data_IF_606700802613
#
_entry.id   IF_606700802613
#
_cell.length_a   1.000
_cell.length_b   1.000
_cell.length_c   1.000
_cell.angle_alpha   90.00
_cell.angle_beta   90.00
_cell.angle_gamma   90.00
#
_symmetry.space_group_name_H-M   'P 1'
#
loop_
_entity.id
_entity.type
_entity.pdbx_description
1 polymer ?
#
# COMPACT_ATOMS: atom_id res chain seq x y z
N UNK A 1 9.45 40.18 -6.99
CA UNK A 1 10.38 38.52 -6.65
C UNK A 1 9.52 37.71 -6.38
N UNK A 2 9.43 36.34 -7.08
CA UNK A 2 8.67 35.26 -6.80
C UNK A 2 9.66 34.20 -6.13
N UNK A 3 8.90 34.08 -4.82
CA UNK A 3 9.19 32.46 -4.00
C UNK A 3 7.99 31.50 -3.86
N UNK A 4 8.29 30.09 -3.89
CA UNK A 4 7.35 29.23 -3.07
C UNK A 4 6.22 28.84 -4.27
N UNK A 5 6.73 28.26 -5.38
CA UNK A 5 5.82 28.26 -6.39
C UNK A 5 5.12 26.72 -6.13
N UNK A 6 3.64 26.28 -6.26
CA UNK A 6 3.20 24.82 -6.65
C UNK A 6 2.37 24.62 -7.43
N UNK A 7 3.16 23.91 -8.28
CA UNK A 7 2.26 23.37 -9.70
C UNK A 7 1.15 22.44 -8.90
N UNK A 8 -0.31 23.03 -9.22
CA UNK A 8 -1.39 22.31 -9.21
C UNK A 8 -1.66 21.26 -10.26
N UNK A 9 -1.30 21.85 -11.60
CA UNK A 9 -1.66 20.52 -13.16
C UNK A 9 -0.76 21.34 -13.72
N UNK A 10 -0.83 20.48 -14.92
CA UNK A 10 0.36 20.58 -15.94
C UNK A 10 -0.04 21.74 -16.46
N UNK A 11 -0.90 22.91 -16.17
CA UNK A 11 -1.78 23.87 -16.79
C UNK A 11 -1.89 24.88 -15.81
N UNK A 12 -1.41 24.39 -14.39
CA UNK A 12 -1.91 25.80 -13.36
C UNK A 12 -0.61 25.43 -12.41
N UNK A 13 -0.19 26.78 -12.19
CA UNK A 13 0.99 26.69 -11.17
C UNK A 13 0.09 28.18 -9.71
N UNK A 14 0.58 27.85 -9.36
CA UNK A 14 -0.04 28.97 -8.05
C UNK A 14 1.46 28.64 -6.97
N UNK A 15 2.03 30.85 -6.72
CA UNK A 15 2.97 31.21 -6.37
C UNK A 15 3.03 32.20 -5.35
N UNK A 16 4.12 32.70 -4.38
CA UNK A 16 3.76 33.54 -3.50
C UNK A 16 5.18 34.48 -4.72
N UNK A 17 4.32 35.83 -4.57
CA UNK A 17 5.57 36.71 -5.27
C UNK A 17 5.04 38.77 -4.52
N UNK A 18 5.61 39.48 -4.63
CA UNK A 18 5.70 40.87 -4.14
C UNK A 18 5.41 41.60 -5.74
N UNK A 19 4.36 41.88 -5.60
CA UNK A 19 4.67 42.69 -6.93
C UNK A 19 3.56 44.57 -6.54
N UNK A 20 4.02 45.31 -7.56
CA UNK A 20 3.05 46.50 -7.24
C UNK A 20 1.59 46.77 -6.75
N UNK A 21 0.90 46.03 -7.56
CA UNK A 21 -0.89 45.49 -7.48
C UNK A 21 -1.02 44.84 -6.68
N UNK A 22 -0.16 44.11 -5.72
CA UNK A 22 -0.41 43.55 -4.13
C UNK A 22 -1.35 44.22 -3.57
N UNK A 23 -1.29 43.31 -2.50
CA UNK A 23 -1.97 43.78 -0.86
C UNK A 23 -1.32 44.45 0.12
N UNK A 24 -0.03 43.66 -0.01
CA UNK A 24 0.99 43.63 1.47
C UNK A 24 2.41 43.29 0.87
N UNK A 25 2.79 41.90 1.57
CA UNK A 25 4.30 41.80 1.12
C UNK A 25 4.22 40.55 -0.06
N UNK A 26 4.74 39.46 0.54
CA UNK A 26 3.95 37.62 -0.47
C UNK A 26 2.49 38.19 -0.49
N UNK A 27 2.16 38.05 -1.26
CA UNK A 27 0.83 37.80 -2.27
C UNK A 27 0.67 36.31 -2.59
N UNK A 28 -0.31 35.60 -2.45
CA UNK A 28 -0.51 34.55 -3.49
C UNK A 28 -1.15 34.92 -4.77
N UNK A 29 -0.49 34.21 -5.71
CA UNK A 29 -0.89 34.58 -7.71
C UNK A 29 -1.19 33.16 -7.94
N UNK A 30 -2.01 32.93 -8.81
CA UNK A 30 -1.58 31.86 -9.65
C UNK A 30 -1.56 32.04 -11.27
N UNK A 31 -1.05 31.59 -12.34
CA UNK A 31 -1.49 31.43 -14.07
C UNK A 31 -1.52 29.89 -14.21
N UNK A 32 -2.37 30.36 -15.21
CA UNK A 32 -2.78 29.66 -16.31
C UNK A 32 -2.23 29.17 -17.53
N UNK A 33 -1.80 27.72 -18.53
CA UNK A 33 -1.15 27.99 -19.29
C UNK A 33 -2.41 27.19 -20.53
N UNK A 34 -2.74 28.65 -21.42
CA UNK A 34 -4.00 28.62 -21.99
C UNK A 34 -3.07 29.06 -23.38
N UNK A 35 -4.13 28.35 -24.48
CA UNK A 35 -3.51 28.59 -26.24
C UNK A 35 -2.22 28.51 -26.05
N UNK A 36 -1.87 27.81 -26.11
CA UNK A 36 0.14 27.08 -25.92
C UNK A 36 0.94 28.83 -25.30
N UNK A 37 0.57 29.07 -24.28
CA UNK A 37 1.30 30.49 -23.59
C UNK A 37 0.79 30.50 -22.18
N UNK A 38 1.71 30.34 -21.30
CA UNK A 38 1.10 31.07 -19.69
C UNK A 38 0.69 32.80 -19.86
N UNK A 39 -0.48 32.07 -18.97
CA UNK A 39 -1.31 33.94 -19.29
C UNK A 39 -0.52 34.97 -18.00
N UNK A 40 -1.36 36.17 -17.87
CA UNK A 40 -0.87 36.77 -16.64
C UNK A 40 -1.20 36.46 -15.25
N UNK A 41 -0.53 36.33 -14.69
CA UNK A 41 -0.79 36.58 -13.29
C UNK A 41 -2.05 36.75 -12.51
N UNK A 42 -2.82 36.04 -11.95
CA UNK A 42 -3.67 36.80 -11.34
C UNK A 42 -3.83 36.52 -9.94
N UNK A 43 -4.02 37.96 -9.07
CA UNK A 43 -3.99 37.79 -7.32
C UNK A 43 -5.37 36.91 -6.81
N UNK A 44 -4.70 36.10 -5.90
CA UNK A 44 -6.21 35.50 -4.88
C UNK A 44 -7.26 36.38 -4.73
N UNK A 45 -6.77 37.42 -4.61
CA UNK A 45 -7.79 38.96 -3.94
C UNK A 45 -7.23 38.95 -2.48
N UNK A 46 -8.73 39.66 -1.75
CA UNK A 46 -8.48 40.21 -0.58
C UNK A 46 -8.92 39.31 0.48
N UNK A 47 -9.67 38.23 -0.07
CA UNK A 47 -9.97 37.19 1.14
C UNK A 47 -9.10 36.12 1.64
N UNK A 48 -7.82 35.66 0.42
CA UNK A 48 -6.91 35.29 0.68
C UNK A 48 -5.43 35.93 1.20
N UNK A 49 -5.33 37.48 0.29
CA UNK A 49 -4.04 38.01 0.57
C UNK A 49 -4.40 38.94 1.72
N UNK A 50 -3.58 39.55 2.64
CA UNK A 50 -3.74 40.87 3.02
C UNK A 50 -2.35 41.52 3.49
N UNK A 51 -2.54 42.34 4.31
CA UNK A 51 -1.39 43.53 4.36
C UNK A 51 0.26 42.48 4.84
N UNK A 52 0.20 41.57 5.46
CA UNK A 52 1.11 40.69 5.43
C UNK A 52 1.64 40.08 4.27
N UNK A 53 2.23 38.59 4.87
CA UNK A 53 3.12 37.88 3.72
C UNK A 53 2.02 36.25 4.10
N UNK A 54 2.01 36.26 2.66
CA UNK A 54 1.01 34.73 2.29
C UNK A 54 1.36 33.96 1.44
N UNK A 55 2.23 32.79 1.97
CA UNK A 55 3.35 32.13 1.20
C UNK A 55 2.94 30.55 1.44
N UNK A 56 3.85 30.14 0.64
CA UNK A 56 3.72 28.81 0.39
C UNK A 56 2.47 27.67 0.31
N UNK A 57 1.92 27.93 -0.96
CA UNK A 57 0.69 27.77 -1.30
C UNK A 57 0.51 26.13 -1.52
N UNK A 58 -0.79 25.40 -1.10
CA UNK A 58 -1.06 24.50 -1.56
C UNK A 58 -2.71 24.41 -1.57
N UNK A 59 -2.94 23.91 -2.51
CA UNK A 59 -4.32 23.39 -3.21
C UNK A 59 -4.88 21.84 -3.36
N UNK A 60 -5.79 21.64 -2.24
CA UNK A 60 -6.20 20.19 -2.27
C UNK A 60 -6.66 19.57 -3.53
N UNK A 61 -6.14 18.74 -4.10
CA UNK A 61 -6.31 18.10 -5.49
C UNK A 61 -8.09 17.94 -6.04
N UNK A 62 -8.90 18.06 -4.78
CA UNK A 62 -10.35 18.91 -5.55
C UNK A 62 -10.22 19.91 -6.23
N UNK A 63 -9.38 21.20 -6.18
CA UNK A 63 -9.40 22.37 -6.32
C UNK A 63 -10.09 23.10 -5.20
N UNK A 64 -10.28 22.61 -3.94
CA UNK A 64 -11.38 23.47 -3.26
C UNK A 64 -11.12 23.84 -1.77
N UNK A 65 -9.75 23.18 -0.95
CA UNK A 65 -9.34 23.84 -0.11
C UNK A 65 -7.84 24.36 -0.41
N UNK A 66 -7.52 25.54 -0.43
CA UNK A 66 -6.45 26.15 -0.56
C UNK A 66 -5.58 26.17 0.83
N UNK A 67 -4.92 25.94 1.20
CA UNK A 67 -3.83 26.02 2.29
C UNK A 67 -2.73 26.83 2.17
N UNK A 68 -1.98 27.88 3.24
CA UNK A 68 -0.94 28.66 3.35
C UNK A 68 -0.54 29.25 4.06
N UNK A 69 0.40 29.68 4.05
CA UNK A 69 1.57 30.04 5.54
C UNK A 69 1.38 31.79 5.45
N UNK A 70 0.91 32.23 6.45
CA UNK A 70 0.60 33.94 6.68
C UNK A 70 1.07 34.28 8.02
N UNK A 71 1.56 35.16 8.22
CA UNK A 71 1.92 35.87 8.93
C UNK A 71 1.12 37.15 9.87
N UNK A 72 -0.11 37.32 9.34
CA UNK A 72 -0.99 37.86 9.56
C UNK A 72 -1.62 38.09 10.99
N UNK A 73 -2.12 39.02 11.54
CA UNK A 73 -2.81 39.27 12.90
C UNK A 73 -3.39 38.23 13.49
N UNK A 74 -3.93 36.81 12.84
CA UNK A 74 -4.53 35.95 13.52
C UNK A 74 -3.33 34.76 13.59
N UNK A 75 -2.37 35.14 13.17
CA UNK A 75 -1.15 34.25 13.83
C UNK A 75 -1.05 34.01 15.47
N UNK A 76 -0.25 32.77 15.52
CA UNK A 76 -0.04 32.44 17.57
C UNK A 76 0.94 32.60 17.14
N UNK A 77 2.32 32.35 16.18
CA UNK A 77 3.49 32.58 16.28
C UNK A 77 4.68 33.58 15.29
N UNK A 78 4.93 33.23 14.42
CA UNK A 78 5.01 34.03 12.90
C UNK A 78 4.47 33.67 11.84
N UNK A 79 4.64 32.44 10.96
CA UNK A 79 4.20 32.08 10.03
C UNK A 79 3.18 31.11 10.24
N UNK A 80 2.28 30.92 10.35
CA UNK A 80 0.92 29.95 11.08
C UNK A 80 0.72 29.13 9.53
N UNK A 81 -0.16 28.17 9.17
CA UNK A 81 -0.80 27.85 8.16
C UNK A 81 -2.15 28.18 8.63
N UNK A 82 -3.12 28.50 7.73
CA UNK A 82 -3.76 28.72 7.24
C UNK A 82 -5.08 27.95 6.30
N UNK A 83 -6.18 27.91 6.38
CA UNK A 83 -7.47 27.34 5.13
C UNK A 83 -8.12 27.94 4.97
N UNK A 84 -8.36 27.85 3.44
CA UNK A 84 -9.47 28.97 3.15
C UNK A 84 -9.93 27.62 2.31
N UNK A 85 -11.16 28.05 1.74
CA UNK A 85 -12.47 26.92 1.14
C UNK A 85 -12.99 28.04 -0.08
N UNK A 86 -13.03 27.02 -1.27
CA UNK A 86 -13.83 27.87 -2.58
C UNK A 86 -15.47 27.98 -2.28
N UNK A 87 -16.51 28.45 -2.46
CA UNK A 87 -17.54 28.62 -2.34
C UNK A 87 -18.09 28.99 -4.32
N UNK A 88 -18.73 28.15 -4.32
CA UNK A 88 -19.26 28.24 -5.70
C UNK A 88 -20.14 29.21 -5.94
N UNK A 89 -20.95 29.24 -4.60
CA UNK A 89 -22.41 29.84 -5.18
C UNK A 89 -22.40 31.60 -5.16
N UNK A 90 -20.89 32.04 -4.78
CA UNK A 90 -20.25 33.05 -4.79
C UNK A 90 -19.53 33.80 -5.68
N UNK A 91 -18.56 32.11 -6.18
CA UNK A 91 -17.47 32.46 -6.75
C UNK A 91 -16.16 33.33 -6.23
N UNK A 92 -16.00 32.87 -4.75
CA UNK A 92 -15.43 33.47 -3.90
C UNK A 92 -14.55 32.49 -2.76
N UNK A 93 -13.35 32.99 -2.50
CA UNK A 93 -12.70 31.95 -1.09
C UNK A 93 -13.29 32.62 0.19
N UNK A 94 -13.67 31.84 1.35
CA UNK A 94 -14.47 32.24 2.41
C UNK A 94 -13.33 30.86 3.64
N UNK A 95 -13.69 31.57 4.84
CA UNK A 95 -13.40 30.66 5.31
C UNK A 95 -12.29 30.37 6.15
N UNK A 96 -11.53 31.33 5.70
CA UNK A 96 -10.30 31.82 6.32
C UNK A 96 -9.60 31.71 7.57
N UNK A 97 -9.41 30.66 7.88
CA UNK A 97 -9.23 29.99 9.28
C UNK A 97 -7.63 29.28 9.69
N UNK A 98 -7.39 29.68 10.54
CA UNK A 98 -6.08 29.01 11.37
C UNK A 98 -5.74 27.83 11.55
N UNK A 99 -5.38 27.36 11.23
CA UNK A 99 -5.25 25.55 11.58
C UNK A 99 -5.39 25.47 12.81
N UNK A 100 -4.73 26.03 13.54
CA UNK A 100 -4.41 25.99 15.41
C UNK A 100 -3.22 25.24 15.83
N UNK A 101 -3.49 25.07 16.66
CA UNK A 101 -2.75 24.18 17.97
C UNK A 101 -3.11 22.60 17.47
N UNK A 102 -2.52 21.68 16.95
CA UNK A 102 -1.20 21.03 17.42
C UNK A 102 -0.73 21.73 15.70
N UNK A 103 -0.55 22.15 15.12
CA UNK A 103 -0.54 22.35 13.16
C UNK A 103 0.61 23.49 13.51
N UNK A 104 -0.07 24.38 14.41
CA UNK A 104 0.83 25.85 14.43
C UNK A 104 0.82 26.15 15.56
N UNK A 105 2.24 27.01 15.71
CA UNK A 105 3.09 27.33 17.15
C UNK A 105 3.70 28.45 17.00
N UNK A 106 3.83 28.54 18.52
CA UNK A 106 4.92 30.67 18.64
C UNK A 106 5.82 30.23 17.74
N UNK A 107 6.58 29.10 17.08
CA UNK A 107 7.40 29.38 16.09
C UNK A 107 6.86 29.58 14.43
N UNK A 108 7.19 29.18 12.95
CA UNK A 108 6.84 29.10 12.14
C UNK A 108 6.52 27.59 11.43
N UNK A 109 5.44 27.75 11.17
CA UNK A 109 5.04 26.74 9.97
C UNK A 109 4.76 26.87 8.53
N UNK A 110 5.54 26.42 7.83
CA UNK A 110 5.31 26.96 6.18
C UNK A 110 5.32 25.16 5.67
N UNK A 111 5.16 25.02 4.07
CA UNK A 111 4.84 24.00 2.83
C UNK A 111 3.81 22.76 3.49
N UNK A 112 2.82 23.43 4.03
CA UNK A 112 1.75 22.38 4.37
C UNK A 112 1.22 21.87 3.31
N UNK A 113 1.30 20.02 3.40
CA UNK A 113 1.07 19.51 1.95
C UNK A 113 0.03 18.11 2.82
N UNK A 114 -1.53 18.29 2.43
CA UNK A 114 -1.97 17.33 2.90
C UNK A 114 -1.91 16.18 1.91
N UNK A 115 -1.85 14.37 2.13
CA UNK A 115 -1.75 13.47 1.86
C UNK A 115 -3.29 13.31 0.97
N UNK A 116 -3.10 12.41 0.17
CA UNK A 116 -4.30 11.62 -0.71
C UNK A 116 -5.58 11.10 -0.16
N UNK A 117 -4.77 10.65 1.20
CA UNK A 117 -5.84 10.02 2.23
C UNK A 117 -6.51 11.22 2.94
N UNK A 118 -6.54 12.36 3.27
CA UNK A 118 -7.18 13.70 4.06
C UNK A 118 -6.81 13.41 5.37
N UNK A 119 -5.65 12.59 5.62
CA UNK A 119 -5.64 12.11 7.15
C UNK A 119 -4.35 12.57 7.47
N UNK A 120 -3.37 12.41 6.77
CA UNK A 120 -1.73 13.14 6.82
C UNK A 120 -1.69 13.96 6.02
N UNK A 121 -0.92 14.73 7.01
CA UNK A 121 -0.19 16.10 6.32
C UNK A 121 1.09 15.89 6.74
N UNK A 122 1.93 16.68 5.87
CA UNK A 122 3.13 17.04 6.05
C UNK A 122 3.81 18.64 6.13
N UNK A 123 4.38 19.31 7.07
CA UNK A 123 4.83 20.65 6.89
C UNK A 123 6.26 20.83 7.62
N UNK A 124 6.72 22.24 7.21
CA UNK A 124 8.16 22.33 8.46
C UNK A 124 7.81 23.45 9.39
N UNK A 125 8.11 23.15 10.20
CA UNK A 125 8.36 24.08 11.54
C UNK A 125 9.70 24.21 12.22
N UNK A 126 9.81 25.58 12.73
CA UNK A 126 10.42 25.96 13.58
C UNK A 126 10.56 25.80 15.47
N UNK A 127 9.40 25.30 15.61
CA UNK A 127 9.03 25.32 17.00
C UNK A 127 10.17 24.62 18.24
N UNK A 128 10.46 25.15 19.37
CA UNK A 128 11.11 24.66 20.22
C UNK A 128 11.65 23.60 20.50
N UNK A 129 10.28 22.82 20.28
CA UNK A 129 10.53 20.70 20.15
C UNK A 129 11.68 20.26 19.54
N UNK A 130 12.00 20.68 18.24
CA UNK A 130 12.42 20.13 17.48
C UNK A 130 13.92 20.58 17.59
N UNK A 131 14.42 19.85 16.48
CA UNK A 131 16.10 19.45 16.68
C UNK A 131 17.20 20.25 15.79
N UNK A 132 16.28 22.00 15.57
CA UNK A 132 17.51 23.05 14.91
C UNK A 132 16.95 23.89 14.65
N UNK A 133 17.02 24.21 12.68
CA UNK A 133 15.98 24.87 12.62
C UNK A 133 14.22 24.65 12.40
N UNK A 134 14.62 24.82 11.03
CA UNK A 134 13.32 24.17 10.21
C UNK A 134 12.77 22.41 10.42
N UNK A 135 12.23 21.86 11.07
CA UNK A 135 12.55 20.44 10.71
C UNK A 135 10.76 19.57 9.94
N UNK A 136 10.96 18.34 9.90
CA UNK A 136 9.61 18.36 8.98
C UNK A 136 8.46 17.51 10.29
N UNK A 137 7.40 17.84 10.08
CA UNK A 137 6.55 17.06 11.20
C UNK A 137 5.56 16.39 10.43
N UNK A 138 4.71 15.36 10.47
CA UNK A 138 3.73 15.02 10.26
C UNK A 138 2.56 15.45 10.82
N UNK A 139 1.52 15.64 10.39
CA UNK A 139 0.04 15.50 11.27
C UNK A 139 -0.71 14.36 11.30
N UNK A 140 -1.71 14.34 12.14
CA UNK A 140 -2.53 13.14 11.89
C UNK A 140 -4.33 13.84 11.92
N UNK A 141 -5.20 13.78 11.23
CA UNK A 141 -6.58 14.26 11.71
C UNK A 141 -7.19 13.15 11.79
N UNK A 142 -7.89 13.29 12.90
CA UNK A 142 -8.84 12.16 13.30
C UNK A 142 -9.97 11.17 12.54
N UNK A 143 -10.43 12.87 12.09
CA UNK A 143 -11.63 12.44 10.43
C UNK A 143 -10.43 13.32 9.40
N UNK A 144 -11.20 11.91 8.20
CA UNK A 144 -10.91 12.66 6.67
C UNK A 144 -10.94 13.87 6.93
N UNK A 145 -10.43 15.04 6.47
CA UNK A 145 -10.67 16.30 6.05
C UNK A 145 -10.61 16.03 4.66
N UNK A 146 -12.21 15.30 4.13
CA UNK A 146 -12.65 15.62 2.84
C UNK A 146 -13.49 16.55 4.01
N UNK A 147 -13.72 17.74 2.67
CA UNK A 147 -14.63 18.96 2.24
C UNK A 147 -16.25 18.14 2.57
N UNK A 148 -16.64 19.54 3.62
CA UNK A 148 -17.71 18.72 4.00
C UNK A 148 -18.64 18.72 2.83
N UNK A 149 -19.24 17.16 2.90
CA UNK A 149 -20.02 16.37 1.77
C UNK A 149 -21.15 17.36 1.84
N UNK A 150 -21.30 18.31 0.87
CA UNK A 150 -22.40 19.25 0.44
C UNK A 150 -22.47 18.38 -1.13
N UNK A 151 -23.40 17.62 -0.74
CA UNK A 151 -24.61 16.90 -2.13
C UNK A 151 -24.73 17.51 -3.01
N UNK A 152 -23.75 17.75 -4.29
CA UNK A 152 -23.66 18.07 -5.36
C UNK A 152 -23.02 19.30 -5.50
N UNK A 153 -21.60 19.45 -5.10
CA UNK A 153 -21.10 20.87 -5.43
C UNK A 153 -20.42 20.52 -7.14
N UNK A 154 -21.05 21.51 -8.23
CA UNK A 154 -20.70 21.49 -9.61
C UNK A 154 -19.55 22.26 -9.78
N UNK A 155 -18.69 23.10 -9.01
CA UNK A 155 -17.42 23.85 -9.92
C UNK A 155 -16.43 23.76 -8.60
N UNK A 156 -15.29 24.23 -9.08
CA UNK A 156 -13.85 23.97 -8.34
C UNK A 156 -13.43 25.37 -9.17
N UNK A 157 -11.85 25.67 -8.09
CA UNK A 157 -11.97 26.83 -8.21
C UNK A 157 -10.94 27.05 -9.70
N UNK A 158 -10.44 25.93 -10.04
CA UNK A 158 -9.62 25.22 -11.12
C UNK A 158 -10.51 24.32 -11.68
N UNK A 159 -11.34 24.15 -12.75
CA UNK A 159 -11.22 22.85 -13.46
C UNK A 159 -10.19 22.25 -13.57
N UNK A 160 -9.73 20.94 -12.61
CA UNK A 160 -9.49 19.89 -12.83
C UNK A 160 -9.78 19.33 -14.46
N UNK A 161 -9.24 19.49 -15.52
CA UNK A 161 -9.48 18.95 -17.18
C UNK A 161 -10.50 17.68 -16.16
N UNK A 162 -11.96 17.53 -16.97
CA UNK A 162 -12.23 16.38 -16.66
C UNK A 162 -11.70 15.41 -17.24
N UNK A 163 -10.87 14.38 -17.05
CA UNK A 163 -10.25 13.28 -17.53
C UNK A 163 -11.80 12.28 -17.87
N UNK A 164 -11.84 12.58 -19.29
CA UNK A 164 -12.93 11.62 -20.12
C UNK A 164 -13.05 10.11 -19.26
N UNK A 165 -13.28 10.13 -18.19
CA UNK A 165 -12.58 8.84 -17.59
C UNK A 165 -14.24 7.45 -18.28
N UNK A 166 -14.33 8.06 -19.17
CA UNK A 166 -15.16 7.63 -20.16
C UNK A 166 -15.11 6.73 -21.80
N UNK A 167 -13.70 7.09 -21.97
CA UNK A 167 -12.93 6.44 -23.13
C UNK A 167 -12.29 5.29 -22.95
N UNK A 168 -12.42 4.14 -23.72
CA UNK A 168 -11.62 2.96 -23.14
C UNK A 168 -10.60 3.19 -23.78
N UNK A 169 -9.97 4.11 -24.84
CA UNK A 169 -8.45 4.46 -24.99
C UNK A 169 -8.14 5.04 -24.18
N UNK A 170 -8.70 6.48 -23.41
CA UNK A 170 -7.97 6.96 -22.60
C UNK A 170 -7.84 6.08 -20.97
N UNK A 171 -8.84 5.35 -20.85
CA UNK A 171 -8.32 4.28 -19.75
C UNK A 171 -7.07 3.65 -20.00
N UNK A 172 -7.07 3.15 -21.36
CA UNK A 172 -6.03 2.32 -21.90
C UNK A 172 -4.70 3.25 -22.04
N UNK A 173 -4.31 4.22 -21.86
CA UNK A 173 -3.38 5.29 -22.14
C UNK A 173 -2.65 5.60 -20.75
N UNK A 174 -3.94 5.93 -19.84
CA UNK A 174 -3.67 6.61 -18.77
C UNK A 174 -3.27 4.55 -17.87
N UNK A 175 -3.62 4.01 -17.88
CA UNK A 175 -3.54 2.71 -17.73
C UNK A 175 -1.91 2.12 -18.33
N UNK A 176 -2.01 2.28 -19.38
CA UNK A 176 -0.63 1.88 -20.30
C UNK A 176 0.11 3.05 -19.41
N UNK A 177 0.61 4.32 -18.96
CA UNK A 177 1.45 5.44 -18.17
C UNK A 177 1.61 4.91 -17.18
N UNK A 178 0.51 4.56 -16.07
CA UNK A 178 0.90 4.24 -14.94
C UNK A 178 1.25 2.70 -14.83
N UNK A 179 1.18 2.06 -15.51
CA UNK A 179 1.67 0.46 -15.33
C UNK A 179 3.02 0.47 -16.46
N UNK A 180 3.93 1.23 -16.74
CA UNK A 180 5.24 1.15 -16.98
C UNK A 180 5.94 1.38 -15.69
N UNK A 181 6.07 1.28 -14.64
CA UNK A 181 6.54 0.58 -13.57
C UNK A 181 5.00 0.26 -12.38
N UNK A 182 4.65 -0.96 -11.97
CA UNK A 182 4.30 -0.95 -10.95
C UNK A 182 5.29 -1.44 -9.57
N UNK A 183 4.70 -0.67 -8.86
CA UNK A 183 5.60 -0.53 -7.03
C UNK A 183 4.84 -1.80 -6.20
N UNK A 184 4.82 -2.91 -6.04
CA UNK A 184 4.07 -3.42 -5.39
C UNK A 184 4.72 -3.75 -3.55
N UNK A 185 4.08 -3.24 -2.47
CA UNK A 185 4.57 -2.95 -1.14
C UNK A 185 3.48 -3.88 -0.48
N UNK A 186 3.79 -4.73 0.58
CA UNK A 186 3.42 -5.56 1.58
C UNK A 186 1.90 -4.77 2.07
N UNK A 187 0.68 -4.89 2.24
CA UNK A 187 0.00 -5.00 3.21
C UNK A 187 0.66 -5.37 4.64
N UNK A 188 0.07 -4.36 5.32
CA UNK A 188 0.12 -4.13 6.93
C UNK A 188 -1.03 -4.14 7.48
N UNK A 189 -1.24 -5.06 8.75
CA UNK A 189 -2.32 -5.37 9.39
C UNK A 189 -2.14 -5.38 10.83
N UNK A 190 -3.25 -4.85 11.94
CA UNK A 190 -3.04 -4.90 13.42
C UNK A 190 -3.19 -6.30 14.15
N UNK A 191 -3.21 -7.03 15.20
CA UNK A 191 -3.79 -7.72 15.99
C UNK A 191 -4.83 -7.98 15.55
N UNK A 192 -6.03 -7.11 15.55
CA UNK A 192 -7.36 -7.11 15.66
C UNK A 192 -7.80 -6.45 14.45
N UNK A 193 -7.35 -6.56 13.97
CA UNK A 193 -8.00 -6.19 11.93
C UNK A 193 -8.63 -7.23 11.83
N UNK A 194 -10.13 -7.40 11.88
CA UNK A 194 -11.31 -8.23 11.34
C UNK A 194 -11.63 -7.62 10.16
N UNK A 195 -11.18 -6.51 9.54
CA UNK A 195 -11.40 -6.30 8.45
C UNK A 195 -10.39 -5.06 7.56
N UNK A 196 -10.74 -5.16 6.19
CA UNK A 196 -9.47 -4.70 5.33
C UNK A 196 -9.10 -2.92 5.64
N UNK A 197 -8.35 -2.34 6.05
CA UNK A 197 -8.22 -0.75 6.08
C UNK A 197 -8.56 -0.37 5.10
N UNK A 198 -8.38 1.16 4.47
CA UNK A 198 -8.48 2.08 3.89
C UNK A 198 -7.30 1.79 2.44
N UNK A 199 -6.36 1.82 3.56
CA UNK A 199 -4.64 1.48 2.89
C UNK A 199 -4.55 0.22 1.41
N UNK A 200 -5.04 -0.38 2.79
CA UNK A 200 -5.28 -1.88 2.09
C UNK A 200 -5.46 -2.22 1.00
N UNK A 201 -7.03 -1.75 0.71
CA UNK A 201 -8.27 -1.63 -0.25
C UNK A 201 -7.80 -0.97 -1.25
N UNK A 202 -7.28 0.35 -1.25
CA UNK A 202 -6.44 0.92 -2.62
C UNK A 202 -5.52 0.14 -2.91
N UNK A 203 -4.65 -0.41 -2.13
CA UNK A 203 -3.75 -1.81 -2.96
C UNK A 203 -4.16 -2.67 -3.74
N UNK A 204 -5.18 -3.46 -3.51
CA UNK A 204 -6.25 -4.35 -3.81
C UNK A 204 -6.63 -3.48 -5.11
N UNK A 205 -7.54 -2.71 -4.61
CA UNK A 205 -7.94 -2.31 -5.89
C UNK A 205 -6.83 -2.06 -7.44
N UNK A 206 -6.09 -1.85 -7.38
CA UNK A 206 -4.77 -1.61 -8.25
C UNK A 206 -4.36 -2.90 -8.85
N UNK A 207 -4.84 -3.93 -7.73
CA UNK A 207 -4.69 -5.28 -8.65
C UNK A 207 -5.83 -5.78 -8.68
N UNK A 208 -7.06 -5.47 -8.60
CA UNK A 208 -8.17 -5.71 -9.16
C UNK A 208 -8.00 -5.27 -10.85
N UNK A 209 -7.89 -3.84 -10.66
CA UNK A 209 -7.20 -3.80 -11.97
C UNK A 209 -6.80 -4.21 -13.16
N UNK A 210 -5.32 -4.15 -12.63
CA UNK A 210 -4.62 -5.42 -13.61
C UNK A 210 -5.12 -6.55 -13.40
N UNK A 211 -6.03 -7.34 -12.83
CA UNK A 211 -6.04 -8.75 -13.34
C UNK A 211 -7.81 -8.85 -14.12
N UNK A 212 -8.14 -7.93 -13.90
CA UNK A 212 -9.43 -7.54 -15.33
C UNK A 212 -8.47 -7.26 -16.68
N UNK A 213 -7.58 -6.44 -16.40
CA UNK A 213 -7.01 -6.49 -17.55
C UNK A 213 -6.19 -7.74 -18.03
N UNK A 214 -5.89 -8.01 -17.53
CA UNK A 214 -5.11 -9.41 -17.54
C UNK A 214 -5.52 -10.96 -17.33
N UNK A 215 -6.49 -11.26 -18.26
CA UNK A 215 -7.15 -12.47 -17.52
C UNK A 215 -6.44 -13.40 -16.83
N UNK A 216 -5.21 -13.65 -16.92
CA UNK A 216 -4.46 -15.17 -16.81
C UNK A 216 -3.26 -14.82 -15.81
N UNK A 217 -3.43 -13.21 -15.22
CA UNK A 217 -2.79 -13.17 -13.82
C UNK A 217 -3.15 -13.41 -12.52
N UNK A 218 -2.21 -14.11 -12.03
CA UNK A 218 -2.16 -14.59 -10.78
C UNK A 218 -2.29 -14.40 -9.67
N UNK A 219 -2.56 -13.98 -8.34
CA UNK A 219 -2.48 -13.26 -7.78
C UNK A 219 -1.82 -14.20 -6.40
N UNK A 220 -0.53 -14.09 -5.41
CA UNK A 220 -0.34 -15.12 -4.60
C UNK A 220 -0.24 -13.81 -3.56
N UNK A 221 -0.75 -14.36 -2.22
CA UNK A 221 -0.62 -13.84 -0.98
C UNK A 221 -0.05 -14.57 0.12
N UNK A 222 1.46 -14.20 0.48
CA UNK A 222 1.85 -14.77 1.81
C UNK A 222 1.53 -14.25 3.13
N UNK A 223 0.53 -14.61 4.08
CA UNK A 223 0.60 -13.88 5.35
C UNK A 223 1.55 -14.43 6.33
N UNK A 224 2.70 -13.71 6.61
CA UNK A 224 3.62 -13.24 8.18
C UNK A 224 2.52 -12.66 9.08
N UNK A 225 2.84 -13.77 10.15
CA UNK A 225 2.43 -13.28 11.42
C UNK A 225 3.59 -12.67 12.55
N UNK A 226 3.26 -12.23 13.45
CA UNK A 226 4.45 -12.15 14.66
C UNK A 226 4.45 -13.19 15.26
N UNK A 227 5.78 -13.49 16.05
CA UNK A 227 5.70 -14.78 17.00
C UNK A 227 4.67 -14.42 18.07
N UNK A 228 3.97 -15.57 18.32
CA UNK A 228 2.88 -16.16 19.73
C UNK A 228 3.37 -16.89 20.35
N UNK A 229 2.26 -17.30 21.10
CA UNK A 229 2.27 -18.86 22.16
C UNK A 229 1.95 -19.79 21.87
N UNK A 230 1.09 -20.14 19.92
CA UNK A 230 1.06 -21.09 19.34
C UNK A 230 1.15 -20.90 17.84
N UNK A 231 2.07 -21.37 17.16
CA UNK A 231 2.64 -21.61 15.78
C UNK A 231 0.61 -21.55 14.94
N UNK A 232 -0.23 -22.59 16.00
CA UNK A 232 -1.48 -23.08 15.51
C UNK A 232 -2.65 -21.73 15.49
N UNK A 233 -2.53 -20.60 16.35
CA UNK A 233 -3.05 -19.41 16.86
C UNK A 233 -2.67 -18.42 15.53
N UNK A 234 -1.23 -18.72 15.51
CA UNK A 234 -0.45 -17.77 13.78
C UNK A 234 -1.26 -18.32 12.60
N UNK A 235 -1.21 -19.30 12.26
CA UNK A 235 -1.41 -19.62 11.10
C UNK A 235 -3.46 -19.83 10.99
N UNK A 236 -4.42 -19.79 11.76
CA UNK A 236 -5.46 -19.41 12.18
C UNK A 236 -5.71 -17.98 11.45
N UNK A 237 -5.29 -17.09 12.37
CA UNK A 237 -5.46 -15.93 12.11
C UNK A 237 -5.01 -15.53 10.58
N UNK A 238 -3.64 -16.00 10.33
CA UNK A 238 -3.02 -15.84 9.07
C UNK A 238 -4.12 -16.00 8.19
N UNK A 239 -4.67 -17.07 7.94
CA UNK A 239 -6.06 -17.79 6.68
C UNK A 239 -7.12 -17.17 7.19
N UNK A 240 -7.23 -16.89 8.20
CA UNK A 240 -8.68 -15.41 8.11
C UNK A 240 -8.56 -14.09 7.37
N UNK A 241 -7.31 -13.78 7.61
CA UNK A 241 -7.20 -12.40 6.99
C UNK A 241 -6.88 -12.43 5.70
N UNK A 242 -6.16 -13.59 5.08
CA UNK A 242 -6.30 -13.52 3.60
C UNK A 242 -7.19 -13.92 3.06
N UNK A 243 -8.45 -14.59 3.92
CA UNK A 243 -9.97 -14.89 3.09
C UNK A 243 -10.75 -13.04 3.11
N UNK A 244 -10.18 -12.67 3.91
CA UNK A 244 -10.88 -10.95 3.81
C UNK A 244 -9.90 -10.47 2.26
N UNK A 245 -8.93 -10.62 2.34
CA UNK A 245 -8.35 -10.08 1.09
C UNK A 245 -8.56 -10.62 -0.04
N UNK A 246 -9.11 -12.09 -0.18
CA UNK A 246 -9.95 -12.89 -1.37
C UNK A 246 -10.75 -12.38 -1.81
N UNK A 247 -12.03 -12.37 -0.51
CA UNK A 247 -13.44 -12.12 -1.12
C UNK A 247 -13.36 -10.42 -1.42
N UNK A 248 -12.53 -9.72 -0.91
CA UNK A 248 -12.51 -8.46 -1.17
C UNK A 248 -12.45 -8.63 -2.84
N UNK A 249 -11.29 -9.39 -3.21
CA UNK A 249 -10.79 -9.21 -5.27
C UNK A 249 -11.74 -10.28 -5.33
N UNK A 250 -12.83 -11.45 -4.92
CA UNK A 250 -13.78 -12.04 -5.76
C UNK A 250 -14.87 -10.96 -5.66
N UNK A 251 -15.43 -10.11 -5.12
CA UNK A 251 -16.28 -9.67 -4.92
C UNK A 251 -16.05 -7.80 -6.07
N UNK A 252 -15.25 -7.59 -6.09
CA UNK A 252 -14.22 -6.73 -7.49
C UNK A 252 -14.30 -7.72 -8.35
N UNK A 253 -14.64 -9.08 -8.85
CA UNK A 253 -14.71 -9.39 -10.16
C UNK A 253 -13.55 -10.36 -10.42
N UNK A 254 -12.60 -10.28 -9.74
CA UNK A 254 -11.26 -11.48 -10.00
C UNK A 254 -12.04 -13.02 -9.97
N UNK A 255 -11.70 -14.05 -10.21
CA UNK A 255 -11.99 -15.26 -10.17
C UNK A 255 -11.54 -15.76 -9.23
N UNK A 256 -11.93 -16.54 -8.19
CA UNK A 256 -10.82 -17.15 -7.22
C UNK A 256 -9.82 -18.16 -7.51
N UNK A 257 -9.96 -18.62 -8.37
CA UNK A 257 -8.90 -19.91 -8.63
C UNK A 257 -7.77 -19.09 -8.83
N UNK A 258 -7.65 -17.35 -9.02
CA UNK A 258 -6.62 -16.43 -9.60
C UNK A 258 -5.98 -15.95 -8.28
N UNK A 259 -6.35 -16.52 -7.23
CA UNK A 259 -6.36 -15.90 -6.03
C UNK A 259 -5.65 -16.92 -5.20
N UNK A 260 -4.62 -16.98 -4.90
CA UNK A 260 -3.58 -17.99 -3.79
C UNK A 260 -3.16 -17.76 -2.48
N UNK A 261 -3.38 -18.19 -1.54
CA UNK A 261 -3.68 -17.76 -0.12
C UNK A 261 -2.46 -18.98 0.19
N UNK A 262 -1.75 -18.17 1.40
CA UNK A 262 -0.07 -18.86 2.10
C UNK A 262 -0.44 -18.26 3.73
N UNK A 263 -0.72 -18.95 4.70
CA UNK A 263 -0.76 -18.23 5.56
C UNK A 263 0.69 -19.01 6.15
N UNK A 264 1.36 -18.54 6.77
CA UNK A 264 3.01 -19.21 7.34
C UNK A 264 3.47 -18.71 8.30
N UNK A 265 2.21 -18.33 9.15
CA UNK A 265 2.52 -17.61 10.65
C UNK A 265 3.88 -16.85 11.00
N UNK A 266 4.34 -17.49 12.10
CA UNK A 266 6.01 -16.26 12.27
C UNK A 266 7.03 -17.13 11.46
N UNK A 267 6.80 -17.66 10.45
CA UNK A 267 8.22 -18.72 10.33
C UNK A 267 9.25 -17.78 9.35
N UNK A 268 8.57 -16.66 9.34
CA UNK A 268 9.76 -15.46 7.94
C UNK A 268 9.76 -14.01 8.60
N UNK A 269 10.22 -13.74 9.71
CA UNK A 269 10.50 -12.58 10.64
C UNK A 269 11.35 -11.96 9.73
N UNK A 270 10.86 -10.59 9.67
CA UNK A 270 12.01 -9.75 8.96
C UNK A 270 12.44 -8.71 10.01
N UNK A 271 11.80 -8.73 11.20
CA UNK A 271 12.42 -8.06 12.44
C UNK A 271 12.44 -8.80 13.39
N UNK A 272 12.91 -7.90 14.71
CA UNK A 272 12.89 -8.79 15.93
C UNK A 272 11.31 -8.77 16.57
N UNK A 273 10.86 -9.45 17.16
CA UNK A 273 9.65 -9.12 18.31
C UNK A 273 9.88 -8.76 19.44
N UNK A 274 11.35 -9.12 19.74
CA UNK A 274 11.70 -8.80 21.50
C UNK A 274 13.28 -7.97 21.06
N UNK A 275 13.16 -7.04 22.08
CA UNK A 275 14.22 -6.01 21.96
C UNK A 275 14.63 -5.88 23.66
N UNK A 276 15.87 -5.84 24.14
CA UNK A 276 16.40 -6.26 25.27
C UNK A 276 15.42 -6.60 26.12
N UNK A 277 14.71 -7.60 25.80
CA UNK A 277 14.20 -8.91 26.50
C UNK A 277 12.36 -8.00 26.98
N UNK A 278 12.15 -7.13 26.26
CA UNK A 278 10.98 -6.41 25.98
C UNK A 278 10.36 -6.95 24.49
N UNK A 279 8.95 -6.86 24.41
CA UNK A 279 8.43 -6.80 23.04
C UNK A 279 8.67 -5.73 22.16
N UNK A 280 9.30 -5.90 21.35
CA UNK A 280 9.10 -4.80 20.47
C UNK A 280 8.03 -4.20 19.12
N UNK A 281 6.87 -3.56 19.69
CA UNK A 281 5.87 -3.19 18.80
C UNK A 281 6.52 -3.12 17.52
N UNK A 282 7.50 -1.61 17.62
CA UNK A 282 7.34 -1.85 15.19
C UNK A 282 8.10 -2.88 15.08
N UNK A 283 9.07 -3.74 15.68
CA UNK A 283 9.42 -5.24 15.25
C UNK A 283 8.31 -6.02 14.69
N UNK A 284 7.14 -5.98 15.33
CA UNK A 284 5.90 -6.68 15.63
C UNK A 284 4.72 -6.38 14.47
N UNK A 285 4.93 -5.35 14.25
CA UNK A 285 4.50 -4.52 13.41
C UNK A 285 4.95 -4.97 11.87
N UNK A 286 5.93 -4.82 11.42
CA UNK A 286 6.86 -5.30 10.50
C UNK A 286 6.69 -6.33 9.95
N UNK A 287 6.43 -7.71 11.00
CA UNK A 287 6.27 -8.76 10.87
C UNK A 287 4.59 -9.38 11.04
N UNK A 288 3.65 -8.10 11.02
CA UNK A 288 2.33 -8.77 10.59
C UNK A 288 2.36 -7.99 9.18
N UNK A 289 2.73 -8.88 7.87
CA UNK A 289 2.49 -8.39 6.82
C UNK A 289 1.87 -9.48 5.90
N UNK A 290 1.43 -8.88 4.91
CA UNK A 290 1.01 -9.64 3.56
C UNK A 290 2.03 -9.60 2.32
N UNK A 291 2.77 -10.25 2.07
CA UNK A 291 3.63 -10.29 0.80
C UNK A 291 3.02 -10.63 -0.28
N UNK A 292 2.92 -9.92 -1.15
CA UNK A 292 2.19 -9.94 -2.76
C UNK A 292 3.19 -10.32 -3.85
N UNK A 293 3.17 -11.66 -5.10
CA UNK A 293 3.81 -12.00 -5.54
C UNK A 293 2.58 -11.50 -7.20
N UNK A 294 2.52 -12.01 -8.13
CA UNK A 294 2.06 -11.72 -9.16
C UNK A 294 2.77 -12.70 -10.51
N UNK A 295 1.79 -13.44 -10.81
CA UNK A 295 2.25 -14.27 -12.25
C UNK A 295 2.10 -14.35 -13.02
N UNK A 296 2.02 -15.19 -14.30
CA UNK A 296 1.86 -15.08 -15.67
C UNK A 296 1.78 -13.42 -16.02
N UNK A 297 2.68 -12.95 -15.89
CA UNK A 297 2.56 -11.41 -16.34
C UNK A 297 3.47 -11.09 -17.11
N UNK A 298 4.45 -12.26 -17.84
CA UNK A 298 5.39 -12.16 -18.90
C UNK A 298 5.26 -11.59 -20.13
N UNK A 299 3.63 -11.90 -20.40
CA UNK A 299 3.25 -11.11 -21.77
C UNK A 299 2.99 -9.39 -21.48
N UNK A 300 3.40 -8.61 -20.54
CA UNK A 300 2.68 -7.70 -20.36
C UNK A 300 3.91 -6.51 -20.49
N UNK A 301 4.13 -5.63 -20.91
CA UNK A 301 5.29 -4.40 -20.71
C UNK A 301 5.00 -3.57 -19.51
N UNK A 302 5.14 -5.07 -18.46
CA UNK A 302 5.43 -4.52 -17.40
C UNK A 302 6.37 -4.17 -16.38
N UNK A 303 6.92 -3.75 -15.85
CA UNK A 303 8.20 -3.70 -14.47
C UNK A 303 7.48 -3.62 -13.27
N UNK A 304 7.62 -4.84 -12.85
CA UNK A 304 7.35 -4.79 -11.31
C UNK A 304 8.33 -4.70 -10.39
N UNK A 305 8.17 -3.49 -9.63
CA UNK A 305 9.15 -3.61 -8.75
C UNK A 305 8.39 -4.24 -7.29
N UNK A 306 8.75 -5.12 -6.65
CA UNK A 306 8.56 -5.32 -5.27
C UNK A 306 9.54 -4.76 -4.23
N UNK A 307 8.82 -3.66 -3.65
CA UNK A 307 9.25 -3.47 -2.65
C UNK A 307 9.76 -4.05 -1.29
N UNK A 308 10.78 -4.06 -0.58
CA UNK A 308 11.07 -4.33 0.46
C UNK A 308 10.81 -3.19 1.81
N UNK A 309 10.24 -4.10 2.87
CA UNK A 309 10.03 -3.01 3.84
C UNK A 309 11.37 -2.90 4.15
N UNK A 310 11.29 -1.41 4.56
CA UNK A 310 12.39 -0.94 5.67
C UNK A 310 12.92 -1.51 6.85
N UNK A 311 14.08 -1.99 7.31
CA UNK A 311 14.13 -2.44 8.46
C UNK A 311 15.29 -1.60 9.09
N UNK A 312 15.14 -0.65 10.41
CA UNK A 312 16.37 -0.16 10.80
C UNK A 312 17.22 -1.26 11.85
N UNK A 313 18.58 -0.69 11.53
CA UNK A 313 19.45 -2.00 11.99
C UNK A 313 19.16 -2.42 13.09
N UNK A 314 19.10 -1.85 13.93
CA UNK A 314 18.52 -1.98 15.51
C UNK A 314 17.47 -2.81 15.80
N UNK A 315 16.30 -3.34 14.55
CA UNK A 315 15.42 -4.11 14.50
C UNK A 315 15.63 -5.59 13.65
N UNK A 316 16.93 -5.30 13.20
CA UNK A 316 17.05 -6.28 12.14
C UNK A 316 17.42 -7.56 12.89
N UNK A 317 16.65 -8.74 12.45
CA UNK A 317 16.90 -10.26 12.89
C UNK A 317 18.56 -10.66 12.56
N UNK A 318 19.06 -10.98 13.21
CA UNK A 318 20.01 -11.71 12.57
C UNK A 318 19.91 -13.25 12.13
N UNK A 319 19.12 -14.12 12.62
CA UNK A 319 18.89 -15.09 12.67
C UNK A 319 17.30 -14.67 11.19
N UNK A 320 18.47 -14.90 10.13
CA UNK A 320 17.42 -15.39 9.01
C UNK A 320 16.34 -16.35 9.17
N UNK A 321 15.04 -16.71 8.55
CA UNK A 321 14.26 -17.87 8.69
C UNK A 321 15.34 -19.18 8.58
N UNK A 322 15.03 -20.12 9.57
CA UNK A 322 15.63 -21.18 9.52
C UNK A 322 15.00 -22.30 7.86
N UNK A 323 14.10 -21.65 7.71
CA UNK A 323 13.61 -22.30 6.80
C UNK A 323 13.11 -21.50 5.37
N UNK A 324 13.86 -22.45 4.19
CA UNK A 324 13.45 -21.89 2.88
C UNK A 324 12.10 -20.92 2.74
N UNK A 325 12.41 -19.61 2.18
CA UNK A 325 11.44 -18.91 1.86
C UNK A 325 10.13 -19.34 0.74
N UNK A 326 11.34 -19.58 -0.56
CA UNK A 326 11.14 -19.74 -2.22
C UNK A 326 12.22 -20.52 -2.30
N UNK A 327 11.48 -21.08 -3.73
CA UNK A 327 12.77 -21.62 -4.58
C UNK A 327 11.98 -21.17 -6.00
N UNK A 328 13.02 -20.81 -7.09
CA UNK A 328 12.42 -19.81 -8.23
C UNK A 328 12.93 -21.19 -9.05
N UNK A 329 11.38 -21.54 -10.09
CA UNK A 329 11.36 -22.69 -10.96
C UNK A 329 10.64 -23.81 -9.77
N UNK A 330 10.93 -24.88 -10.47
CA UNK A 330 10.27 -26.20 -9.89
C UNK A 330 10.74 -26.13 -8.73
N UNK A 331 9.70 -26.48 -7.41
CA UNK A 331 10.22 -27.08 -6.65
C UNK A 331 9.31 -27.88 -6.04
N UNK A 332 8.93 -28.80 -4.70
CA UNK A 332 8.44 -29.65 -4.04
C UNK A 332 7.80 -29.25 -2.76
N UNK A 333 6.60 -29.16 -2.43
CA UNK A 333 6.21 -29.00 -1.08
C UNK A 333 5.60 -30.62 -0.76
N UNK A 334 5.12 -30.95 0.81
CA UNK A 334 4.32 -32.36 0.97
C UNK A 334 3.05 -31.45 1.89
N UNK A 335 1.98 -31.92 0.92
CA UNK A 335 0.96 -31.84 1.98
C UNK A 335 0.36 -32.75 2.69
N UNK A 336 0.27 -32.46 3.66
CA UNK A 336 -0.49 -33.62 5.05
C UNK A 336 -1.86 -33.57 5.16
N UNK A 337 -2.52 -33.00 4.94
CA UNK A 337 -3.87 -32.71 4.69
C UNK A 337 -4.40 -31.50 3.98
N UNK A 338 -5.94 -32.25 3.31
CA UNK A 338 -6.65 -31.34 3.04
C UNK A 338 -8.36 -31.09 3.87
N UNK A 339 -8.43 -29.77 4.60
CA UNK A 339 -10.18 -29.68 5.22
C UNK A 339 -10.60 -28.40 5.25
N UNK A 340 -11.93 -28.77 5.07
CA UNK A 340 -13.05 -27.77 5.12
C UNK A 340 -12.83 -26.60 6.11
N UNK A 341 -12.89 -27.19 7.31
CA UNK A 341 -12.56 -26.46 8.76
C UNK A 341 -10.87 -26.41 8.94
N UNK A 342 -10.58 -25.46 10.06
CA UNK A 342 -9.32 -25.55 10.73
C UNK A 342 -9.04 -26.82 11.72
N UNK A 343 -7.66 -27.30 11.09
CA UNK A 343 -7.57 -28.58 12.14
C UNK A 343 -7.01 -27.83 13.44
N UNK A 344 -7.43 -28.91 14.36
CA UNK A 344 -7.14 -28.59 16.20
C UNK A 344 -6.61 -30.10 16.45
N UNK A 345 -5.46 -30.33 16.30
CA UNK A 345 -4.49 -31.57 16.57
C UNK A 345 -3.02 -31.63 16.67
N UNK A 346 -2.37 -32.32 17.04
CA UNK A 346 -0.87 -32.68 17.11
C UNK A 346 -0.23 -32.27 15.68
N UNK A 347 -0.83 -31.79 14.36
CA UNK A 347 -0.34 -31.61 13.33
C UNK A 347 0.75 -30.53 13.19
N UNK A 348 0.91 -29.64 14.16
CA UNK A 348 1.94 -28.73 14.60
C UNK A 348 3.13 -28.92 15.24
N UNK A 349 3.45 -30.16 16.24
CA UNK A 349 4.15 -30.60 16.22
C UNK A 349 5.09 -31.07 15.70
N UNK A 350 4.35 -32.11 14.58
CA UNK A 350 5.13 -32.77 13.90
C UNK A 350 6.15 -32.64 12.26
N UNK A 351 5.62 -31.09 12.54
CA UNK A 351 6.68 -30.14 11.67
C UNK A 351 6.33 -28.82 11.58
N UNK A 352 7.36 -28.29 11.94
CA UNK A 352 8.00 -26.82 12.55
C UNK A 352 7.83 -25.98 11.49
N UNK A 353 7.79 -26.13 10.26
CA UNK A 353 7.50 -25.69 8.89
C UNK A 353 6.30 -25.38 8.19
N UNK A 354 5.23 -25.98 8.94
CA UNK A 354 3.97 -26.09 8.32
C UNK A 354 3.58 -24.84 8.00
N UNK A 355 2.50 -25.09 6.96
CA UNK A 355 1.97 -23.74 6.60
C UNK A 355 0.35 -23.83 6.05
N UNK A 356 -0.44 -23.55 5.55
CA UNK A 356 -1.83 -23.62 5.43
C UNK A 356 -1.73 -22.89 3.91
N UNK A 357 -2.21 -23.40 3.00
CA UNK A 357 -2.76 -23.12 1.68
C UNK A 357 -3.99 -23.31 1.72
N UNK A 358 -4.81 -21.77 0.90
CA UNK A 358 -6.24 -21.78 0.18
C UNK A 358 -6.02 -20.90 -1.42
N UNK A 359 -6.96 -21.50 -1.88
CA UNK A 359 -7.22 -20.69 -3.05
C UNK A 359 -9.22 -19.55 -2.77
N UNK A 360 -8.95 -18.89 -3.08
CA UNK A 360 -9.87 -17.92 -2.92
C UNK A 360 -11.68 -18.49 -3.03
N UNK A 361 -11.93 -18.03 -2.15
CA UNK A 361 -13.58 -18.88 -2.20
C UNK A 361 -13.62 -20.52 -2.27
N UNK A 362 -12.82 -21.48 -2.12
CA UNK A 362 -12.36 -23.12 -2.09
C UNK A 362 -13.18 -23.20 -0.46
N UNK A 363 -12.56 -22.64 0.29
CA UNK A 363 -13.18 -23.58 1.74
C UNK A 363 -12.44 -24.54 2.01
N UNK A 364 -10.96 -24.55 1.31
CA UNK A 364 -10.91 -25.80 1.37
C UNK A 364 -9.20 -24.92 2.15
N UNK A 365 -8.92 -25.76 3.38
CA UNK A 365 -7.53 -25.83 4.08
C UNK A 365 -6.49 -26.80 3.65
N UNK A 366 -4.88 -26.31 2.86
CA UNK A 366 -4.30 -27.40 2.47
C UNK A 366 -3.20 -27.22 3.29
N UNK A 367 -2.47 -28.21 4.53
CA UNK A 367 -2.02 -28.13 5.52
C UNK A 367 -0.43 -28.62 4.55
N UNK A 368 1.14 -27.66 4.74
CA UNK A 368 1.94 -28.17 3.68
C UNK A 368 2.79 -27.97 4.25
N UNK A 369 4.39 -29.00 3.78
CA UNK A 369 5.19 -28.73 5.09
C UNK A 369 6.22 -29.02 3.61
N UNK A 370 7.30 -28.40 4.40
CA UNK A 370 8.99 -28.77 4.00
C UNK A 370 8.80 -27.62 2.26
N UNK A 371 10.04 -27.60 1.68
CA UNK A 371 10.23 -27.22 0.52
C UNK A 371 11.48 -27.31 0.11
N UNK A 372 11.28 -28.41 -1.11
CA UNK A 372 12.73 -29.39 -1.99
C UNK A 372 12.81 -28.83 -2.81
N UNK A 373 13.67 -28.27 -3.47
CA UNK A 373 14.12 -28.70 -4.58
C UNK A 373 14.25 -29.31 -6.12
N UNK A 374 14.17 -31.11 -4.99
CA UNK A 374 14.11 -32.02 -5.93
C UNK A 374 13.11 -33.33 -5.71
N UNK A 375 12.52 -34.21 -6.40
CA UNK A 375 11.37 -35.33 -6.85
C UNK A 375 11.87 -36.01 -5.76
N UNK A 376 13.20 -36.36 -5.84
CA UNK A 376 14.16 -37.39 -4.68
C UNK A 376 13.71 -36.91 -2.91
N UNK A 377 14.52 -35.66 -2.96
CA UNK A 377 14.54 -34.98 -1.13
C UNK A 377 13.03 -35.01 -1.03
N UNK A 378 12.09 -34.83 -2.00
CA UNK A 378 10.54 -34.72 -1.42
C UNK A 378 10.09 -35.97 -0.62
N UNK A 379 10.53 -37.28 -1.67
CA UNK A 379 10.19 -38.87 -1.52
C UNK A 379 10.78 -39.21 -0.14
N UNK A 380 12.08 -38.72 0.07
CA UNK A 380 12.68 -38.73 1.31
C UNK A 380 11.84 -38.42 2.34
N UNK A 381 11.71 -37.25 2.45
CA UNK A 381 11.02 -36.40 3.56
C UNK A 381 9.44 -37.06 4.16
N UNK A 382 8.76 -37.22 2.67
CA UNK A 382 7.05 -38.22 2.42
C UNK A 382 7.53 -38.77 3.26
N UNK A 383 8.19 -39.97 3.00
CA UNK A 383 8.84 -41.17 3.96
C UNK A 383 8.99 -41.28 5.38
N UNK A 384 9.71 -40.20 5.95
CA UNK A 384 9.55 -40.27 7.20
C UNK A 384 8.54 -39.48 8.02
N UNK A 385 7.80 -38.70 6.78
CA UNK A 385 6.51 -38.16 7.51
C UNK A 385 5.20 -39.66 7.70
N UNK A 386 5.34 -40.48 6.56
CA UNK A 386 4.62 -41.70 6.84
C UNK A 386 4.65 -42.46 7.85
N UNK A 387 6.41 -42.24 7.74
CA UNK A 387 6.44 -43.38 9.39
C UNK A 387 6.16 -42.70 10.21
N UNK A 388 5.97 -41.73 10.68
CA UNK A 388 5.73 -40.55 12.16
C UNK A 388 3.87 -40.53 12.43
N UNK A 389 3.30 -41.36 11.44
CA UNK A 389 1.80 -41.34 11.23
C UNK A 389 1.17 -40.43 10.14
N UNK A 390 1.56 -39.95 9.22
CA UNK A 390 0.79 -39.44 8.33
C UNK A 390 0.92 -40.05 7.52
N UNK A 391 -0.19 -40.99 6.95
CA UNK A 391 -0.21 -41.95 6.06
C UNK A 391 -0.29 -41.37 4.62
N UNK A 392 -1.19 -40.21 4.68
CA UNK A 392 -2.11 -39.38 3.76
C UNK A 392 -1.32 -38.51 2.97
N UNK A 393 0.02 -38.28 3.54
CA UNK A 393 0.74 -37.35 2.91
C UNK A 393 1.51 -37.65 1.45
N UNK A 394 1.35 -36.54 0.74
CA UNK A 394 1.36 -36.72 -1.08
C UNK A 394 2.68 -35.55 -1.54
N UNK A 395 3.20 -35.61 -2.31
CA UNK A 395 4.56 -34.57 -3.05
C UNK A 395 3.37 -33.96 -3.62
N UNK A 396 3.50 -32.50 -3.54
CA UNK A 396 2.83 -31.70 -4.61
C UNK A 396 4.14 -30.51 -5.00
N UNK A 397 3.90 -30.35 -6.67
CA UNK A 397 4.90 -29.55 -7.25
C UNK A 397 4.78 -28.03 -7.60
N UNK A 398 5.49 -27.29 -7.58
CA UNK A 398 5.67 -26.09 -7.50
C UNK A 398 6.30 -25.29 -8.83
N UNK A 399 5.71 -24.35 -9.55
CA UNK A 399 6.69 -23.83 -10.27
C UNK A 399 6.59 -21.80 -9.71
N UNK A 400 7.58 -21.71 -9.67
CA UNK A 400 7.39 -19.98 -8.81
C UNK A 400 6.48 -20.02 -8.05
N UNK A 401 6.46 -20.76 -6.99
CA UNK A 401 5.32 -20.77 -6.21
C UNK A 401 3.59 -20.48 -6.49
N UNK A 402 3.91 -21.45 -7.83
CA UNK A 402 2.59 -21.84 -8.08
C UNK A 402 2.28 -22.62 -8.01
N UNK A 403 1.13 -23.82 -7.47
CA UNK A 403 0.92 -25.27 -7.24
C UNK A 403 0.38 -25.55 -8.65
N UNK A 404 1.06 -27.04 -8.98
CA UNK A 404 0.69 -27.43 -10.06
C UNK A 404 -0.28 -28.72 -9.71
N UNK A 405 -1.46 -28.82 -10.65
CA UNK A 405 -2.86 -30.24 -10.16
C UNK A 405 -1.86 -31.00 -11.81
N UNK A 406 -1.40 -32.25 -11.61
CA UNK A 406 -1.60 -33.29 -12.69
C UNK A 406 -1.54 -33.24 -13.86
N UNK A 407 -2.57 -33.12 -13.74
CA UNK A 407 -3.69 -32.53 -15.14
C UNK A 407 -3.07 -31.12 -16.07
N UNK A 408 -2.73 -30.49 -15.32
CA UNK A 408 -1.97 -29.05 -15.82
C UNK A 408 -0.60 -29.32 -16.49
N UNK A 409 0.32 -30.34 -15.76
CA UNK A 409 1.79 -30.96 -16.15
C UNK A 409 1.97 -31.23 -17.64
N UNK A 410 2.12 -30.08 -18.61
CA UNK A 410 2.50 -30.52 -19.77
C UNK A 410 3.65 -31.24 -20.52
N UNK A 411 3.80 -31.78 -21.56
CA UNK A 411 4.94 -31.96 -22.40
C UNK A 411 6.14 -30.82 -22.00
N UNK A 412 5.83 -29.39 -22.87
CA UNK A 412 6.71 -28.64 -22.43
C UNK A 412 7.44 -28.14 -21.00
N UNK A 413 6.38 -28.32 -20.18
CA UNK A 413 7.05 -28.35 -18.91
C UNK A 413 7.81 -29.43 -18.32
N UNK A 414 7.34 -30.40 -19.04
CA UNK A 414 8.34 -31.57 -18.75
C UNK A 414 9.72 -31.49 -19.20
N UNK A 415 9.95 -30.59 -20.30
CA UNK A 415 11.19 -30.51 -20.69
C UNK A 415 12.30 -29.53 -20.28
N UNK A 416 11.13 -28.46 -19.88
CA UNK A 416 11.92 -27.64 -19.37
C UNK A 416 12.51 -28.07 -17.85
N UNK A 417 11.90 -28.26 -17.25
CA UNK A 417 11.92 -29.00 -15.71
C UNK A 417 11.72 -30.95 -15.58
N UNK A 418 13.36 -31.25 -16.10
CA UNK A 418 13.14 -32.92 -16.05
C UNK A 418 12.65 -33.76 -14.35
N UNK A 419 13.21 -33.17 -14.12
CA UNK A 419 12.81 -33.38 -12.73
C UNK A 419 11.23 -33.72 -12.46
N UNK A 420 10.14 -32.76 -13.47
CA UNK A 420 8.64 -32.92 -13.15
C UNK A 420 8.39 -33.81 -13.27
N UNK A 421 9.35 -34.66 -14.42
CA UNK A 421 8.86 -36.29 -15.36
C UNK A 421 8.66 -37.03 -14.22
N UNK A 422 9.53 -37.03 -13.67
CA UNK A 422 9.87 -38.30 -12.20
C UNK A 422 8.75 -38.06 -11.22
N UNK A 423 7.97 -36.86 -10.97
CA UNK A 423 6.50 -36.81 -10.32
C UNK A 423 5.57 -37.17 -11.10
N UNK A 424 5.62 -37.03 -12.51
CA UNK A 424 4.50 -37.42 -13.53
C UNK A 424 4.24 -38.48 -13.28
N UNK A 425 5.61 -39.11 -13.88
CA UNK A 425 5.50 -40.86 -13.55
C UNK A 425 5.26 -41.68 -12.33
N UNK A 426 5.33 -40.95 -10.88
CA UNK A 426 4.87 -41.95 -10.26
C UNK A 426 3.61 -41.24 -10.05
#
# INVERSE_FOLDING_TARGET
MLIDLYPFSDSVLIFSSIRPEGFGGYDLYYVEFKDGRWKDPVNFGDKINSEFDERAPFLSKDGRTLYFSSNNFQSVGGYDIFSAYYLDKDMEWTNVQNMGFPINSPGHELFFKLGFDGQKSLFSSDRKSGFGGYDLYTGFFKSIRTEQNTAALPDVFFKVPEFKLNSQEYQDEVLANKITALNIEPLYYTSDDNVLQPKNKQHLDLLVEIGKRFPTTIFNFMINSESSVSPEIELYFGIKRSELISNYMISKGISGNRVNLQSVGSLYPIAKNVLDGRPSISGQNLNRRVEISINNIDSLPLKITYKQPFVSDLLKTSDGSKFKRRINGLSYRVQIVSLKQMYNGDIYSLSPDLLIESQGGSGNYRYMTGLFPTFADAVDFQTILIKNGLKDAFIVPYIDNVRLIKSTISESMMNKYPDLRKYYLN
#
